data_IF_913822393356
#
_entry.id   IF_913822393356
#
_cell.length_a   1.000
_cell.length_b   1.000
_cell.length_c   1.000
_cell.angle_alpha   90.00
_cell.angle_beta   90.00
_cell.angle_gamma   90.00
#
_symmetry.space_group_name_H-M   'P 1'
#
loop_
_entity.id
_entity.type
_entity.pdbx_description
1 polymer ?
#
# COMPACT_ATOMS: atom_id res chain seq x y z
N UNK A 1 -11.84 6.06 3.36
CA UNK A 1 -12.87 5.06 2.83
C UNK A 1 -13.23 4.83 4.26
N UNK A 2 -13.27 4.87 5.94
CA UNK A 2 -13.43 4.37 6.71
C UNK A 2 -14.43 3.35 6.72
N UNK A 3 -15.60 4.05 6.76
CA UNK A 3 -17.24 4.15 6.80
C UNK A 3 -17.12 2.28 6.18
N UNK A 4 -16.44 2.63 4.64
CA UNK A 4 -16.60 1.20 3.69
C UNK A 4 -15.71 -0.08 4.15
N UNK A 5 -14.75 0.50 4.88
CA UNK A 5 -13.97 -0.76 5.94
C UNK A 5 -14.40 -1.29 6.53
N UNK A 6 -14.98 -0.42 7.50
CA UNK A 6 -15.51 -1.02 8.61
C UNK A 6 -16.98 -1.97 8.32
N UNK A 7 -17.46 -1.44 7.08
CA UNK A 7 -19.07 -2.00 6.72
C UNK A 7 -18.40 -3.54 5.73
N UNK A 8 -17.65 -3.81 5.45
CA UNK A 8 -16.92 -4.78 4.51
C UNK A 8 -16.16 -6.11 5.47
N UNK A 9 -15.68 -5.24 6.58
CA UNK A 9 -14.78 -6.20 7.85
C UNK A 9 -16.09 -6.73 8.49
N UNK A 10 -17.19 -6.19 8.63
CA UNK A 10 -18.36 -7.08 9.58
C UNK A 10 -17.68 -7.52 10.91
N UNK A 11 -17.27 -6.08 11.56
CA UNK A 11 -16.86 -6.42 12.78
C UNK A 11 -17.56 -7.18 14.00
N UNK A 12 -17.15 -8.33 14.56
CA UNK A 12 -17.81 -9.11 15.63
C UNK A 12 -16.96 -7.88 16.95
N UNK A 13 -17.42 -7.51 17.96
CA UNK A 13 -16.90 -6.68 18.90
C UNK A 13 -16.01 -7.66 19.79
N UNK A 14 -15.80 -8.56 19.74
CA UNK A 14 -14.92 -9.65 20.80
C UNK A 14 -13.71 -10.33 19.73
N UNK A 15 -14.00 -9.98 18.32
CA UNK A 15 -12.85 -10.23 17.45
C UNK A 15 -11.99 -10.12 17.54
N UNK A 16 -10.47 -11.13 16.83
CA UNK A 16 -9.22 -10.87 17.04
C UNK A 16 -8.88 -10.12 15.42
N UNK A 17 -8.77 -8.84 14.83
CA UNK A 17 -8.23 -8.18 13.83
C UNK A 17 -6.56 -7.51 13.43
N UNK A 18 -6.43 -7.98 12.12
CA UNK A 18 -5.54 -7.02 12.10
C UNK A 18 -5.44 -5.91 10.71
N UNK A 19 -4.94 -5.00 11.23
CA UNK A 19 -4.45 -3.88 10.32
C UNK A 19 -3.10 -4.18 9.82
N UNK A 20 -2.94 -4.57 8.67
CA UNK A 20 -1.74 -5.13 8.00
C UNK A 20 -0.90 -3.84 7.29
N UNK A 21 -1.37 -2.56 7.68
CA UNK A 21 -0.71 -1.43 7.43
C UNK A 21 -1.38 -0.39 7.70
N UNK A 22 -0.90 -0.17 9.28
CA UNK A 22 -1.67 0.62 10.28
C UNK A 22 -1.41 2.10 10.05
N UNK A 23 -0.12 2.39 9.50
CA UNK A 23 -0.15 3.66 9.18
C UNK A 23 0.51 4.64 10.48
N UNK A 24 -0.50 5.67 10.66
CA UNK A 24 -0.34 6.33 11.67
C UNK A 24 -2.11 6.25 12.70
N UNK A 25 -2.45 5.13 12.09
CA UNK A 25 -3.65 4.47 13.13
C UNK A 25 -4.65 5.07 13.06
N UNK A 26 -5.11 5.32 11.55
CA UNK A 26 -6.77 5.92 11.04
C UNK A 26 -8.00 4.94 10.87
N UNK A 27 -7.39 3.81 10.40
CA UNK A 27 -8.49 2.72 10.39
C UNK A 27 -8.32 1.61 11.57
N UNK A 28 -7.14 1.71 12.01
CA UNK A 28 -7.25 1.17 13.55
C UNK A 28 -7.40 1.42 14.47
N UNK A 29 -7.80 3.16 14.61
CA UNK A 29 -8.66 3.62 15.93
C UNK A 29 -10.39 3.80 15.35
N UNK A 30 -10.95 3.31 13.68
CA UNK A 30 -12.23 3.05 14.15
C UNK A 30 -12.78 1.52 14.04
N UNK A 31 -11.37 0.71 14.02
CA UNK A 31 -11.75 -0.37 14.13
C UNK A 31 -11.77 -0.80 15.74
N UNK A 32 -10.98 -0.63 16.45
CA UNK A 32 -11.13 -0.77 18.12
C UNK A 32 -11.93 0.30 18.79
N UNK A 33 -12.64 1.26 18.16
CA UNK A 33 -13.51 2.12 18.43
C UNK A 33 -15.22 0.72 18.56
N UNK A 34 -15.05 0.17 17.44
CA UNK A 34 -16.32 -0.29 17.73
C UNK A 34 -16.15 -2.48 18.40
N UNK A 35 -14.87 -2.80 18.54
CA UNK A 35 -14.58 -3.46 19.62
C UNK A 35 -14.39 -3.26 20.89
N UNK A 36 -15.71 -4.08 21.31
CA UNK A 36 -15.70 -4.21 23.47
C UNK A 36 -14.28 -5.45 23.88
N UNK A 37 -14.32 -6.49 23.55
CA UNK A 37 -13.29 -6.83 24.24
C UNK A 37 -12.19 -7.56 23.57
N UNK A 38 -12.60 -7.80 21.93
CA UNK A 38 -11.87 -7.72 20.71
C UNK A 38 -10.37 -6.82 20.73
N UNK A 39 -9.45 -7.44 20.25
CA UNK A 39 -8.28 -7.27 19.92
C UNK A 39 -7.61 -6.52 18.62
N UNK A 40 -6.67 -5.57 18.39
CA UNK A 40 -6.02 -5.22 17.24
C UNK A 40 -4.52 -5.32 16.99
N UNK A 41 -4.33 -6.23 16.15
CA UNK A 41 -2.43 -6.23 15.87
C UNK A 41 -2.50 -5.51 14.71
N UNK A 42 -1.74 -4.38 14.65
CA UNK A 42 -0.98 -3.58 13.49
C UNK A 42 -0.31 -3.72 13.24
N UNK A 43 0.05 -4.15 11.99
CA UNK A 43 2.13 -3.87 11.44
C UNK A 43 1.94 -2.49 10.51
N UNK A 44 3.54 -2.10 10.30
CA UNK A 44 3.92 -1.12 9.48
C UNK A 44 5.15 -1.57 9.78
N UNK A 45 6.13 -1.42 8.24
CA UNK A 45 7.46 -1.48 8.26
C UNK A 45 7.80 -0.27 8.26
N UNK A 46 7.08 1.09 8.46
CA UNK A 46 7.66 2.47 8.76
C UNK A 46 7.68 2.68 10.54
N UNK A 47 9.00 2.58 11.28
CA UNK A 47 9.19 2.74 12.48
C UNK A 47 8.94 4.49 12.60
N UNK A 48 8.50 5.39 12.14
CA UNK A 48 7.77 6.42 12.07
C UNK A 48 6.03 6.34 12.20
N UNK A 49 5.62 6.04 11.22
CA UNK A 49 4.13 5.74 11.14
C UNK A 49 3.85 4.93 12.59
N UNK A 50 4.48 3.47 12.82
CA UNK A 50 4.74 2.97 14.13
C UNK A 50 4.32 3.96 16.07
N UNK A 51 5.10 5.04 15.91
CA UNK A 51 5.51 5.83 16.75
C UNK A 51 4.29 6.96 17.01
N UNK A 52 3.37 6.81 15.78
CA UNK A 52 2.63 8.02 15.90
C UNK A 52 1.40 7.05 16.33
N UNK A 53 0.97 6.32 15.35
CA UNK A 53 0.15 5.06 15.81
C UNK A 53 0.39 4.80 17.13
N UNK A 54 1.15 4.73 17.62
CA UNK A 54 1.18 3.72 19.25
C UNK A 54 0.94 5.32 20.16
N UNK A 55 1.26 6.11 19.97
CA UNK A 55 0.77 7.95 20.76
C UNK A 55 -0.76 7.57 20.53
N UNK A 56 -1.12 7.50 18.97
CA UNK A 56 -2.58 7.94 18.92
C UNK A 56 -3.59 7.69 19.22
N UNK A 57 -3.19 5.97 19.41
CA UNK A 57 -3.63 4.99 19.91
C UNK A 57 -3.66 4.39 21.56
N UNK A 58 -3.75 4.90 22.11
CA UNK A 58 -2.59 4.82 23.38
C UNK A 58 -4.22 4.90 24.18
N UNK A 59 -5.12 5.31 24.35
CA UNK A 59 -6.70 5.34 24.86
C UNK A 59 -6.61 3.45 24.69
N UNK A 60 -6.88 2.73 23.51
CA UNK A 60 -6.82 1.76 22.90
C UNK A 60 -6.19 0.43 24.01
N UNK A 61 -5.63 0.59 24.26
CA UNK A 61 -4.18 -0.27 25.21
C UNK A 61 -5.21 -1.26 26.61
N UNK A 62 -4.82 -2.62 26.74
CA UNK A 62 -3.81 -3.38 26.03
C UNK A 62 -4.64 -3.88 24.94
N UNK A 63 -5.59 -3.89 23.86
CA UNK A 63 -6.29 -4.23 22.92
C UNK A 63 -5.41 -4.38 21.62
N UNK A 64 -4.58 -3.47 21.94
CA UNK A 64 -3.93 -2.76 20.84
C UNK A 64 -2.45 -3.73 21.10
N UNK A 65 -1.85 -4.50 19.67
CA UNK A 65 -0.40 -4.71 19.62
C UNK A 65 0.29 -4.39 18.23
N UNK A 66 0.96 -3.03 18.23
CA UNK A 66 2.13 -2.69 17.19
C UNK A 66 3.25 -3.60 17.16
N UNK A 67 3.45 -3.86 15.83
CA UNK A 67 4.58 -4.61 15.48
C UNK A 67 5.00 -4.18 14.41
N UNK A 68 6.59 -4.17 13.96
CA UNK A 68 7.12 -3.09 13.38
C UNK A 68 7.38 -4.65 12.27
N UNK A 69 6.77 -4.51 11.19
CA UNK A 69 7.00 -5.93 10.03
C UNK A 69 6.58 -5.65 8.19
N UNK A 70 6.70 -5.88 7.52
CA UNK A 70 5.65 -5.75 6.39
C UNK A 70 4.71 -6.87 6.29
N UNK A 71 3.70 -6.58 5.87
CA UNK A 71 2.48 -7.86 5.86
C UNK A 71 2.76 -8.98 5.05
N UNK A 72 4.17 -8.67 4.37
CA UNK A 72 4.40 -9.99 3.14
C UNK A 72 4.41 -11.12 4.27
N UNK A 73 5.04 -10.92 5.94
CA UNK A 73 5.30 -11.75 6.75
C UNK A 73 4.27 -12.08 7.91
N UNK A 74 3.09 -11.57 7.73
CA UNK A 74 2.02 -11.37 8.24
C UNK A 74 1.60 -13.17 9.34
N UNK A 75 1.86 -14.44 8.40
CA UNK A 75 2.09 -15.31 9.17
C UNK A 75 3.17 -15.65 10.13
N UNK A 76 4.41 -15.39 9.90
CA UNK A 76 5.16 -15.38 10.94
C UNK A 76 4.57 -14.12 12.02
N UNK A 77 4.41 -13.49 11.55
CA UNK A 77 4.14 -12.59 13.08
C UNK A 77 2.81 -13.36 13.94
N UNK A 78 1.93 -13.50 13.38
CA UNK A 78 0.23 -14.58 14.02
C UNK A 78 0.99 -15.19 14.53
N UNK A 79 1.95 -16.19 14.15
CA UNK A 79 2.62 -17.98 14.96
C UNK A 79 3.34 -17.20 16.13
N UNK A 80 3.94 -15.86 15.69
CA UNK A 80 4.96 -15.58 16.67
C UNK A 80 4.17 -14.92 18.01
N UNK A 81 2.97 -14.48 17.55
CA UNK A 81 1.91 -13.68 18.83
C UNK A 81 0.91 -14.62 19.50
N UNK A 82 0.71 -16.00 18.55
CA UNK A 82 0.35 -17.27 19.26
C UNK A 82 -1.85 -16.44 18.68
N UNK A 83 -1.49 -15.88 17.49
CA UNK A 83 -2.49 -15.39 17.21
C UNK A 83 -3.53 -15.24 16.41
N UNK A 84 -2.94 -16.75 15.46
CA UNK A 84 -3.58 -16.98 14.40
C UNK A 84 -4.59 -18.43 14.72
N UNK A 85 -5.99 -18.57 13.87
CA UNK A 85 -6.26 -17.54 12.78
C UNK A 85 -7.19 -16.47 13.08
N UNK A 86 -7.28 -15.34 12.67
CA UNK A 86 -7.89 -13.86 12.97
C UNK A 86 -9.44 -14.08 12.27
N UNK A 87 -10.01 -12.98 13.11
CA UNK A 87 -11.58 -12.50 12.44
C UNK A 87 -11.50 -11.39 11.29
N UNK A 88 -10.22 -11.32 11.19
CA UNK A 88 -10.44 -10.22 9.78
C UNK A 88 -9.01 -9.33 9.75
N UNK A 89 -9.00 -9.12 8.87
CA UNK A 89 -7.59 -8.80 7.97
C UNK A 89 -7.69 -7.19 7.04
N UNK A 90 -7.20 -5.93 7.30
CA UNK A 90 -7.28 -4.90 6.56
C UNK A 90 -6.43 -4.84 5.85
N UNK A 91 -5.90 -4.31 4.94
CA UNK A 91 -4.63 -3.72 3.95
C UNK A 91 -4.94 -2.46 3.53
N UNK A 92 -4.70 -1.57 3.74
CA UNK A 92 -4.73 0.09 3.02
C UNK A 92 -3.07 0.03 2.59
N UNK A 93 -3.08 -0.58 0.95
CA UNK A 93 -1.71 -0.44 0.40
C UNK A 93 -1.29 1.50 -0.13
N UNK A 94 0.21 1.35 -0.55
CA UNK A 94 0.67 2.46 -1.02
C UNK A 94 1.20 3.10 0.36
N UNK A 95 1.55 4.75 0.03
CA UNK A 95 1.92 5.95 0.49
C UNK A 95 1.43 6.44 2.14
N UNK A 96 1.82 6.38 2.75
CA UNK A 96 1.30 7.29 3.53
C UNK A 96 1.07 8.77 3.55
N UNK A 97 -0.01 9.67 4.27
CA UNK A 97 0.16 10.52 3.93
C UNK A 97 1.46 11.86 4.46
N UNK A 98 1.95 10.86 5.84
CA UNK A 98 3.21 11.48 6.12
C UNK A 98 4.35 11.29 5.45
N UNK A 99 4.12 10.13 4.74
CA UNK A 99 5.40 9.70 3.75
C UNK A 99 5.08 11.05 2.53
N UNK A 100 4.25 11.24 2.05
CA UNK A 100 4.52 11.97 0.83
C UNK A 100 4.47 13.48 1.23
N UNK A 101 4.24 13.82 2.59
CA UNK A 101 4.11 15.55 2.87
C UNK A 101 5.23 16.08 3.94
N UNK A 102 6.33 14.54 3.87
CA UNK A 102 7.97 14.76 4.44
C UNK A 102 8.62 14.56 3.44
N UNK A 103 9.37 15.92 2.76
CA UNK A 103 10.27 15.92 1.47
C UNK A 103 11.45 15.41 1.50
N UNK A 104 11.91 15.19 2.80
CA UNK A 104 13.05 14.39 3.18
C UNK A 104 12.97 12.55 2.89
N UNK A 105 11.85 12.37 2.98
CA UNK A 105 11.34 10.63 2.30
C UNK A 105 11.44 10.44 0.97
N UNK A 106 11.57 11.37 -0.08
CA UNK A 106 11.67 11.30 -1.04
C UNK A 106 10.07 10.78 -2.24
N UNK A 107 9.27 10.85 -1.64
CA UNK A 107 7.80 10.22 -2.13
C UNK A 107 7.18 10.70 -3.07
N UNK A 108 7.31 12.57 -2.92
CA UNK A 108 6.81 13.59 -3.67
C UNK A 108 8.11 14.34 -4.61
N UNK A 109 7.45 15.14 -5.22
CA UNK A 109 8.34 15.57 -5.91
C UNK A 109 7.72 16.98 -6.21
N UNK A 110 6.89 17.78 -4.89
CA UNK A 110 6.36 18.78 -4.90
C UNK A 110 7.72 19.89 -4.15
N UNK A 111 8.26 19.07 -3.77
CA UNK A 111 9.64 20.00 -3.06
C UNK A 111 10.83 19.25 -3.44
N UNK A 112 11.90 19.94 -3.44
CA UNK A 112 13.23 19.14 -3.24
C UNK A 112 13.42 18.32 -2.16
N UNK A 113 13.36 16.64 -2.49
CA UNK A 113 14.00 15.84 -1.10
C UNK A 113 14.93 15.12 -2.31
N UNK A 114 15.45 13.73 -1.13
CA UNK A 114 16.44 13.13 -1.65
C UNK A 114 15.63 12.13 -2.25
N UNK A 115 16.23 11.07 -3.22
CA UNK A 115 15.91 9.93 -4.20
C UNK A 115 16.28 8.91 -3.45
N UNK A 116 15.38 8.75 -1.97
CA UNK A 116 15.20 7.32 -1.31
C UNK A 116 13.85 6.65 -1.40
N UNK A 117 12.75 7.12 -1.50
CA UNK A 117 11.41 6.53 -1.46
C UNK A 117 11.42 5.09 -0.78
N UNK A 118 12.25 4.76 0.50
CA UNK A 118 11.70 3.81 1.01
C UNK A 118 10.66 3.91 1.88
N UNK A 119 9.91 3.12 2.34
CA UNK A 119 9.03 3.09 3.08
C UNK A 119 9.78 2.42 4.58
N UNK A 120 10.54 1.60 4.41
CA UNK A 120 11.50 0.84 5.69
C UNK A 120 13.14 1.48 5.52
N UNK A 121 13.07 2.08 6.36
CA UNK A 121 14.42 2.95 6.55
C UNK A 121 15.97 1.97 6.51
N UNK A 122 15.69 0.57 6.67
CA UNK A 122 16.79 -0.06 7.00
C UNK A 122 16.62 -1.21 5.54
N UNK A 123 15.64 -0.85 4.51
CA UNK A 123 15.83 -0.99 3.28
C UNK A 123 17.45 -0.69 2.70
N UNK A 124 17.96 -1.79 2.42
CA UNK A 124 19.29 -1.41 1.55
C UNK A 124 19.22 -0.45 0.28
N UNK A 125 18.03 -0.78 -0.76
CA UNK A 125 18.31 -0.03 -1.94
C UNK A 125 16.86 1.12 -1.99
N UNK A 126 17.35 2.20 -2.58
CA UNK A 126 17.15 3.63 -2.67
C UNK A 126 16.53 4.10 -4.11
N UNK A 127 16.09 4.80 -4.59
CA UNK A 127 15.67 5.19 -5.80
C UNK A 127 17.07 5.51 -6.29
N UNK A 128 17.89 6.65 -5.80
CA UNK A 128 19.11 6.74 -6.10
C UNK A 128 19.84 5.49 -6.95
N UNK A 129 19.70 4.50 -6.05
CA UNK A 129 20.63 3.35 -6.90
C UNK A 129 19.68 2.74 -8.53
N UNK A 130 18.52 3.70 -8.40
CA UNK A 130 17.86 2.79 -9.69
C UNK A 130 17.89 4.05 -10.51
N UNK A 131 17.74 5.60 -10.62
CA UNK A 131 17.63 6.38 -11.18
C UNK A 131 19.60 6.67 -12.14
N UNK A 132 20.44 6.84 -10.40
CA UNK A 132 21.92 6.63 -10.69
C UNK A 132 22.71 5.41 -10.72
N UNK A 133 22.11 4.87 -10.56
CA UNK A 133 23.22 2.96 -10.81
C UNK A 133 22.87 2.17 -11.88
N UNK A 134 21.28 2.18 -11.83
CA UNK A 134 20.75 0.85 -12.62
C UNK A 134 21.26 1.15 -14.24
N UNK A 135 21.29 0.19 -15.17
CA UNK A 135 21.40 0.19 -16.66
C UNK A 135 20.30 0.89 -16.99
N UNK A 136 20.71 1.39 -18.09
CA UNK A 136 19.46 1.74 -19.12
C UNK A 136 17.86 1.03 -19.24
N UNK A 137 18.48 0.26 -19.64
CA UNK A 137 17.42 -1.51 -19.71
C UNK A 137 16.87 -1.56 -18.95
N UNK A 138 17.32 -1.78 -17.88
CA UNK A 138 16.59 -2.12 -16.10
C UNK A 138 15.49 -1.08 -15.87
N UNK A 139 16.14 -0.24 -15.95
CA UNK A 139 15.32 1.35 -15.70
C UNK A 139 14.09 1.51 -16.33
N UNK A 140 14.27 0.85 -18.10
CA UNK A 140 13.09 1.13 -19.12
C UNK A 140 11.92 0.36 -18.55
N UNK A 141 12.28 -1.13 -18.00
CA UNK A 141 11.78 -2.08 -18.16
C UNK A 141 10.93 -2.11 -16.62
N UNK A 142 11.77 -1.16 -15.18
CA UNK A 142 11.15 -1.18 -14.16
C UNK A 142 9.82 -0.02 -15.07
N UNK A 143 10.06 0.89 -15.47
CA UNK A 143 9.29 1.75 -15.69
C UNK A 143 8.03 1.72 -16.43
N UNK A 144 8.11 0.83 -17.66
CA UNK A 144 6.96 -0.01 -18.03
C UNK A 144 6.44 -0.76 -17.23
N UNK A 145 6.92 -1.59 -16.49
CA UNK A 145 6.04 -2.73 -15.38
C UNK A 145 5.47 -1.96 -14.67
N UNK A 146 6.20 -1.60 -13.54
CA UNK A 146 5.76 -0.85 -12.27
C UNK A 146 4.82 0.74 -12.37
N UNK A 147 5.59 1.46 -13.75
CA UNK A 147 4.39 2.45 -13.86
C UNK A 147 3.51 2.79 -14.88
N UNK A 148 3.46 1.50 -15.46
CA UNK A 148 2.51 1.19 -17.12
C UNK A 148 2.73 2.62 -18.06
N UNK A 149 4.27 3.10 -18.12
CA UNK A 149 4.82 4.42 -18.52
C UNK A 149 4.83 3.78 -19.76
N UNK A 150 3.80 4.08 -21.29
CA UNK A 150 4.34 4.44 -22.35
C UNK A 150 5.63 4.97 -23.12
N UNK A 151 6.27 5.79 -22.25
CA UNK A 151 7.62 6.44 -22.95
C UNK A 151 8.71 6.02 -21.68
N UNK A 152 8.61 4.62 -21.36
CA UNK A 152 9.65 4.13 -20.40
C UNK A 152 11.37 4.44 -21.08
N UNK A 153 11.22 3.83 -22.53
CA UNK A 153 12.49 3.75 -22.47
C UNK A 153 13.04 5.27 -23.25
N UNK A 154 12.39 6.27 -23.42
CA UNK A 154 12.46 7.50 -23.59
C UNK A 154 13.41 8.42 -22.02
N UNK A 155 12.13 7.98 -21.08
CA UNK A 155 12.35 8.29 -19.76
C UNK A 155 13.76 7.54 -19.41
N UNK A 156 13.62 6.93 -19.39
CA UNK A 156 15.21 5.79 -18.50
C UNK A 156 16.42 6.52 -19.83
N UNK A 157 16.43 6.53 -21.09
CA UNK A 157 17.41 7.37 -21.41
C UNK A 157 17.63 8.70 -21.24
N UNK A 158 16.83 9.54 -20.83
CA UNK A 158 16.85 10.58 -20.22
C UNK A 158 17.57 11.05 -19.12
N UNK A 159 16.90 10.20 -18.28
CA UNK A 159 17.81 9.78 -16.94
C UNK A 159 19.21 9.75 -16.92
N UNK A 160 19.39 8.09 -18.02
CA UNK A 160 20.97 8.13 -17.74
C UNK A 160 21.69 9.16 -18.02
N UNK A 161 21.27 10.39 -19.63
CA UNK A 161 21.86 11.39 -20.41
C UNK A 161 22.37 11.97 -18.80
N UNK A 162 21.19 12.50 -18.43
CA UNK A 162 21.26 13.52 -16.89
C UNK A 162 22.12 13.42 -15.51
N UNK A 163 22.76 12.05 -15.63
CA UNK A 163 23.00 11.82 -13.78
C UNK A 163 24.34 12.56 -14.16
N UNK A 164 24.63 13.00 -12.88
CA UNK A 164 23.68 12.63 -11.21
C UNK A 164 22.65 13.32 -11.50
N UNK A 165 21.38 12.84 -11.42
CA UNK A 165 20.38 13.22 -10.63
C UNK A 165 20.47 13.70 -9.13
N UNK A 166 20.18 14.90 -8.88
CA UNK A 166 20.74 15.19 -7.10
C UNK A 166 19.57 14.65 -6.29
N UNK A 167 17.95 15.21 -6.84
CA UNK A 167 16.55 15.23 -6.00
C UNK A 167 15.79 14.93 -6.73
N UNK A 168 14.52 15.08 -6.27
CA UNK A 168 12.78 14.60 -6.43
C UNK A 168 12.98 15.59 -8.10
N UNK A 169 12.86 16.79 -7.00
CA UNK A 169 12.74 18.35 -8.41
C UNK A 169 13.56 18.10 -9.68
N UNK A 170 15.07 17.31 -9.47
CA UNK A 170 15.52 17.04 -10.97
C UNK A 170 15.25 16.21 -11.80
N UNK A 171 14.98 14.99 -10.93
CA UNK A 171 14.34 13.75 -11.53
C UNK A 171 12.66 14.36 -12.40
N UNK A 172 12.52 14.98 -11.52
CA UNK A 172 11.14 15.47 -12.26
C UNK A 172 11.30 16.05 -13.28
N UNK A 173 12.09 17.40 -13.28
CA UNK A 173 12.24 18.15 -14.67
C UNK A 173 12.81 17.45 -15.77
N UNK A 174 13.88 16.47 -15.38
CA UNK A 174 14.82 15.53 -16.55
C UNK A 174 13.54 14.49 -17.25
N UNK A 175 12.49 13.93 -16.51
CA UNK A 175 11.02 13.04 -17.25
C UNK A 175 10.35 13.81 -17.62
N UNK A 176 10.03 15.48 -17.03
CA UNK A 176 8.90 16.42 -18.02
C UNK A 176 9.48 16.77 -19.50
N UNK A 177 10.96 17.05 -19.17
CA UNK A 177 11.50 17.44 -20.62
C UNK A 177 11.53 16.20 -21.75
N UNK A 178 11.54 15.28 -21.37
CA UNK A 178 10.77 14.43 -22.78
C UNK A 178 9.65 13.98 -23.57
N UNK A 179 8.89 15.05 -22.55
CA UNK A 179 7.31 14.84 -23.35
C UNK A 179 7.41 16.63 -24.10
N UNK A 180 6.39 16.46 -25.38
CA UNK A 180 6.11 17.82 -25.37
C UNK A 180 4.81 18.19 -24.95
N UNK A 181 4.32 19.39 -24.20
CA UNK A 181 3.33 19.89 -23.83
C UNK A 181 2.14 19.51 -24.96
N UNK A 182 1.06 18.84 -24.48
CA UNK A 182 -0.15 18.74 -25.27
C UNK A 182 -0.90 19.17 -23.31
N UNK A 183 -1.87 20.27 -23.87
CA UNK A 183 -3.06 20.58 -23.54
C UNK A 183 -2.75 20.20 -22.04
N UNK A 184 -3.96 20.65 -21.37
CA UNK A 184 -4.30 20.03 -20.00
C UNK A 184 -4.19 18.68 -19.96
N UNK A 185 -3.23 18.34 -19.27
CA UNK A 185 -2.66 16.50 -18.78
C UNK A 185 -3.12 16.56 -16.86
N UNK A 186 -4.12 15.43 -17.89
CA UNK A 186 -4.56 14.86 -16.11
C UNK A 186 -3.69 14.74 -14.94
N UNK A 187 -2.61 14.51 -14.93
CA UNK A 187 -1.42 13.93 -14.14
C UNK A 187 0.10 14.42 -14.83
N UNK A 188 0.46 14.99 -13.71
CA UNK A 188 1.84 15.27 -14.10
C UNK A 188 2.85 14.24 -14.38
N UNK A 189 3.89 14.85 -15.67
CA UNK A 189 4.35 13.42 -16.05
C UNK A 189 5.09 12.77 -15.62
N UNK A 190 5.66 13.53 -14.71
CA UNK A 190 6.23 12.43 -13.52
C UNK A 190 5.98 11.14 -12.83
N UNK A 191 4.33 11.50 -12.51
CA UNK A 191 3.40 10.77 -11.70
C UNK A 191 3.95 9.47 -12.24
N UNK A 192 3.99 8.84 -13.09
CA UNK A 192 4.21 7.30 -13.21
C UNK A 192 5.22 6.56 -13.06
N UNK A 193 6.92 7.68 -13.24
CA UNK A 193 7.67 7.58 -12.70
C UNK A 193 8.34 7.30 -11.92
N UNK A 194 7.59 8.30 -10.46
CA UNK A 194 7.66 8.30 -9.41
C UNK A 194 7.34 7.46 -8.94
N UNK A 195 6.04 6.10 -9.46
CA UNK A 195 5.14 5.18 -9.07
C UNK A 195 6.17 4.28 -9.36
N UNK A 196 6.71 4.23 -10.49
CA UNK A 196 7.26 2.54 -10.59
C UNK A 196 8.41 2.54 -10.02
N UNK A 197 9.43 3.64 -9.67
CA UNK A 197 10.21 3.63 -8.71
C UNK A 197 10.00 3.28 -6.89
N UNK A 198 8.98 3.74 -6.66
CA UNK A 198 8.55 3.63 -5.33
C UNK A 198 8.09 1.92 -5.09
N UNK A 199 7.23 1.40 -6.11
CA UNK A 199 7.00 0.63 -6.21
C UNK A 199 8.50 -0.84 -6.03
N UNK A 200 9.29 -0.53 -7.15
CA UNK A 200 10.47 -1.10 -7.31
C UNK A 200 11.37 -1.08 -5.96
N UNK A 201 11.60 0.26 -4.97
CA UNK A 201 12.06 0.28 -4.24
C UNK A 201 11.55 -0.46 -2.59
N UNK A 202 10.19 -0.65 -2.61
CA UNK A 202 9.62 -0.86 -1.67
C UNK A 202 9.18 -2.53 -2.09
N UNK A 203 9.60 -2.98 -2.97
CA UNK A 203 9.25 -4.88 -3.44
C UNK A 203 7.50 -4.79 -3.32
N UNK A 204 7.09 -3.61 -3.57
CA UNK A 204 5.23 -3.45 -3.39
C UNK A 204 4.39 -4.54 -4.16
N UNK A 205 4.44 -4.72 -5.17
CA UNK A 205 4.31 -6.13 -5.69
C UNK A 205 4.46 -7.42 -5.74
N UNK A 206 6.21 -7.72 -5.36
CA UNK A 206 6.36 -8.86 -4.65
C UNK A 206 5.67 -9.28 -3.00
N UNK A 207 5.45 -8.35 -2.39
CA UNK A 207 4.99 -8.03 -0.82
C UNK A 207 3.49 -8.62 -1.07
N UNK A 208 2.63 -8.13 -2.33
CA UNK A 208 1.52 -8.06 -2.02
C UNK A 208 0.97 -9.28 -2.47
N UNK A 209 1.93 -9.99 -3.51
CA UNK A 209 1.78 -11.15 -4.02
C UNK A 209 1.76 -12.62 -2.97
N UNK A 210 2.88 -12.01 -2.13
CA UNK A 210 3.08 -12.95 -0.57
C UNK A 210 2.04 -13.07 0.20
N UNK A 211 1.51 -12.05 0.69
CA UNK A 211 0.48 -11.51 1.43
C UNK A 211 -0.89 -12.40 0.74
N UNK A 212 -0.81 -11.60 -0.05
CA UNK A 212 -2.56 -12.31 -0.91
C UNK A 212 -2.57 -13.38 -0.92
N UNK A 213 -1.30 -14.39 -1.18
CA UNK A 213 -1.49 -15.92 -0.72
C UNK A 213 -1.45 -16.42 0.42
N UNK A 214 -1.48 -15.58 1.57
CA UNK A 214 -1.36 -16.20 3.05
C UNK A 214 -2.44 -15.81 3.72
N UNK A 215 -3.37 -15.15 3.16
CA UNK A 215 -4.85 -14.39 3.93
C UNK A 215 -5.90 -15.54 3.96
N UNK A 216 -5.75 -16.64 3.07
CA UNK A 216 -6.57 -17.60 3.56
C UNK A 216 -6.48 -18.48 4.68
N UNK A 217 -4.95 -18.94 5.27
CA UNK A 217 -4.77 -19.40 6.29
C UNK A 217 -4.44 -18.42 7.89
N UNK A 218 -3.99 -17.29 7.65
CA UNK A 218 -4.37 -16.37 8.18
C UNK A 218 -5.59 -16.13 9.09
N UNK A 219 -6.87 -16.44 7.90
CA UNK A 219 -8.08 -15.90 8.06
C UNK A 219 -8.69 -17.42 9.10
N UNK A 220 -10.02 -16.89 9.81
CA UNK A 220 -10.58 -17.97 10.43
C UNK A 220 -11.79 -18.50 9.38
N UNK A 221 -12.71 -19.88 9.47
CA UNK A 221 -13.96 -19.70 8.51
C UNK A 221 -14.56 -18.24 9.11
N UNK A 222 -15.50 -17.88 7.41
CA UNK A 222 -16.15 -16.78 7.93
C UNK A 222 -15.41 -15.17 8.49
N UNK A 223 -13.68 -15.47 8.29
CA UNK A 223 -13.37 -14.25 8.47
C UNK A 223 -13.22 -13.54 7.12
N UNK A 224 -12.99 -11.82 7.46
CA UNK A 224 -13.30 -11.38 6.30
C UNK A 224 -11.63 -10.68 5.92
N UNK A 225 -11.57 -10.39 5.12
CA UNK A 225 -10.51 -9.33 4.18
C UNK A 225 -10.96 -8.34 3.32
N UNK A 226 -10.30 -7.40 3.52
CA UNK A 226 -10.34 -5.84 3.07
C UNK A 226 -9.30 -5.26 2.52
N UNK A 227 -9.49 -4.98 1.52
CA UNK A 227 -8.08 -4.70 1.39
C UNK A 227 -8.06 -3.25 0.25
N UNK A 228 -7.93 -1.63 0.41
CA UNK A 228 -7.19 -0.44 -0.32
C UNK A 228 -6.48 -0.82 -0.96
N UNK A 229 -6.54 -0.50 -2.26
CA UNK A 229 -5.79 -0.01 -3.25
C UNK A 229 -5.83 1.34 -3.88
N UNK A 230 -4.92 1.94 -4.45
CA UNK A 230 -4.81 3.23 -5.21
C UNK A 230 -4.52 3.45 -6.89
N UNK A 231 -3.59 2.34 -7.10
CA UNK A 231 -3.50 1.92 -8.41
C UNK A 231 -3.94 1.15 -9.11
N UNK A 232 -3.74 1.00 -10.60
CA UNK A 232 -4.37 -0.36 -10.93
C UNK A 232 -3.81 -1.51 -11.14
N UNK A 233 -2.22 -1.33 -10.92
CA UNK A 233 -1.69 -2.77 -10.85
C UNK A 233 -2.10 -3.76 -9.67
N UNK A 234 -2.16 -2.90 -8.19
CA UNK A 234 -2.14 -3.54 -7.02
C UNK A 234 -3.81 -4.23 -7.36
N UNK A 235 -5.01 -3.13 -7.40
CA UNK A 235 -6.08 -3.43 -8.18
C UNK A 235 -6.69 -4.81 -8.73
N UNK A 236 -5.56 -4.69 -10.05
CA UNK A 236 -5.67 -6.13 -10.59
C UNK A 236 -5.54 -7.63 -10.13
N UNK A 237 -3.98 -7.08 -9.36
CA UNK A 237 -3.57 -8.30 -8.49
C UNK A 237 -4.57 -8.89 -7.49
N UNK A 238 -5.03 -8.27 -6.74
CA UNK A 238 -6.09 -8.31 -5.51
C UNK A 238 -7.14 -9.14 -6.15
N UNK A 239 -7.45 -8.55 -7.33
CA UNK A 239 -8.74 -8.44 -8.22
C UNK A 239 -8.47 -10.22 -8.86
N UNK A 240 -7.85 -10.51 -8.97
CA UNK A 240 -7.11 -11.73 -10.04
C UNK A 240 -6.71 -13.09 -8.88
N UNK A 241 -6.11 -12.68 -7.96
CA UNK A 241 -5.70 -13.62 -6.49
C UNK A 241 -7.14 -13.79 -6.16
N UNK A 242 -8.43 -12.70 -5.55
CA UNK A 242 -9.28 -13.18 -4.81
C UNK A 242 -10.28 -14.44 -6.20
N UNK A 243 -9.91 -14.19 -7.33
CA UNK A 243 -10.75 -15.27 -8.39
C UNK A 243 -10.21 -16.37 -8.15
N UNK A 244 -9.30 -16.62 -8.20
CA UNK A 244 -8.33 -17.98 -8.01
C UNK A 244 -9.08 -18.07 -6.93
N UNK A 245 -8.32 -17.75 -6.17
CA UNK A 245 -8.75 -18.43 -4.55
C UNK A 245 -10.31 -18.59 -4.05
N UNK A 246 -11.08 -18.23 -4.72
CA UNK A 246 -12.41 -18.58 -4.68
C UNK A 246 -12.89 -19.70 -6.04
N UNK A 247 -12.19 -19.84 -7.17
CA UNK A 247 -12.63 -20.97 -7.96
C UNK A 247 -11.70 -22.17 -7.35
N UNK A 248 -10.86 -21.75 -6.33
CA UNK A 248 -10.41 -23.41 -5.56
C UNK A 248 -11.30 -23.44 -4.24
N UNK A 249 -12.50 -22.24 -4.01
CA UNK A 249 -13.16 -22.63 -3.13
C UNK A 249 -12.45 -22.29 -1.59
N UNK A 250 -11.25 -21.31 -1.89
CA UNK A 250 -11.21 -21.11 -0.35
C UNK A 250 -11.42 -19.92 0.41
N UNK A 251 -12.02 -18.78 -0.73
CA UNK A 251 -12.44 -17.47 -0.66
C UNK A 251 -14.38 -17.70 -1.23
N UNK A 252 -14.56 -16.62 -0.43
CA UNK A 252 -15.91 -15.98 -1.43
C UNK A 252 -15.70 -14.87 -1.32
N UNK A 253 -15.66 -14.55 -2.54
CA UNK A 253 -15.37 -12.91 -3.40
C UNK A 253 -17.10 -11.73 -2.86
N UNK A 254 -16.58 -11.14 -1.96
CA UNK A 254 -17.46 -10.16 -1.26
C UNK A 254 -18.19 -9.00 -2.81
N UNK A 255 -17.02 -8.61 -3.13
CA UNK A 255 -17.24 -7.20 -3.59
C UNK A 255 -17.17 -7.18 -5.27
N UNK A 256 -18.22 -8.06 -5.86
CA UNK A 256 -18.18 -8.88 -7.35
C UNK A 256 -17.86 -7.53 -8.35
N UNK A 257 -18.42 -6.12 -7.95
CA UNK A 257 -17.87 -4.67 -8.44
C UNK A 257 -16.59 -4.26 -7.35
N UNK A 258 -15.70 -3.27 -8.07
CA UNK A 258 -15.01 -2.38 -7.07
C UNK A 258 -15.44 -1.36 -6.40
N UNK A 259 -15.88 -1.28 -4.86
CA UNK A 259 -16.30 0.12 -4.23
C UNK A 259 -15.63 1.05 -4.25
N UNK A 260 -16.13 1.78 -4.71
CA UNK A 260 -14.94 3.49 -4.18
C UNK A 260 -15.82 4.27 -3.30
N UNK A 261 -14.83 5.35 -2.81
CA UNK A 261 -15.03 6.84 -2.28
C UNK A 261 -16.07 7.35 -2.97
N UNK A 262 -17.43 7.44 -1.39
CA UNK A 262 -18.62 8.45 -1.69
C UNK A 262 -17.80 10.16 -2.19
N UNK A 263 -18.83 10.67 -2.44
CA UNK A 263 -17.91 12.04 -3.42
C UNK A 263 -17.97 13.09 -2.08
N UNK A 264 -18.67 12.88 -0.94
CA UNK A 264 -18.26 13.39 0.32
C UNK A 264 -17.30 13.02 0.99
N UNK A 265 -16.70 11.86 0.68
CA UNK A 265 -15.06 11.38 1.25
C UNK A 265 -14.13 11.89 0.20
N UNK A 266 -14.35 12.05 -0.57
CA UNK A 266 -13.47 12.47 -2.36
C UNK A 266 -13.20 14.03 -1.64
N UNK A 267 -14.49 14.84 -1.89
CA UNK A 267 -14.64 16.04 -1.01
C UNK A 267 -13.67 16.36 0.20
N UNK A 268 -13.54 15.75 1.34
CA UNK A 268 -12.88 15.94 2.37
C UNK A 268 -11.19 15.58 2.29
N UNK A 269 -11.30 14.00 1.58
CA UNK A 269 -10.14 14.11 0.91
C UNK A 269 -9.69 13.49 -0.36
N UNK A 270 -9.08 14.46 -1.00
CA UNK A 270 -8.83 14.34 -2.42
C UNK A 270 -8.19 13.31 -2.96
N UNK A 271 -6.98 12.50 -1.58
CA UNK A 271 -6.60 11.33 -2.27
C UNK A 271 -6.99 10.39 -2.07
N UNK A 272 -8.06 9.71 -1.48
CA UNK A 272 -8.93 9.05 -1.50
C UNK A 272 -9.59 8.48 -3.00
N UNK A 273 -9.57 9.85 -3.70
CA UNK A 273 -10.17 9.79 -5.31
C UNK A 273 -10.12 8.37 -5.96
N UNK A 274 -8.89 7.53 -5.62
CA UNK A 274 -8.27 6.72 -6.35
C UNK A 274 -8.64 5.47 -5.98
N UNK A 275 -8.99 5.81 -4.65
CA UNK A 275 -9.01 4.17 -3.40
C UNK A 275 -10.17 3.60 -4.10
N UNK A 276 -9.84 1.83 -4.00
CA UNK A 276 -10.23 1.35 -4.63
C UNK A 276 -10.33 0.13 -3.61
N UNK A 277 -11.71 -0.49 -3.28
CA UNK A 277 -12.01 -1.52 -1.96
C UNK A 277 -12.33 -2.58 -2.28
N UNK A 278 -11.86 -3.82 -1.92
CA UNK A 278 -12.30 -5.05 -2.39
C UNK A 278 -12.39 -6.14 -1.56
N UNK A 279 -12.90 -6.99 -1.13
CA UNK A 279 -13.20 -8.15 0.26
C UNK A 279 -13.89 -9.09 -0.65
N UNK A 280 -12.95 -9.85 0.64
CA UNK A 280 -13.54 -10.97 0.35
C UNK A 280 -13.27 -12.10 1.92
N UNK A 281 -13.81 -12.91 1.74
CA UNK A 281 -14.22 -13.57 3.06
C UNK A 281 -13.77 -15.12 2.81
N UNK A 282 -13.52 -15.48 4.02
CA UNK A 282 -12.88 -17.46 3.78
C UNK A 282 -13.95 -18.34 3.94
N UNK A 283 -14.00 -19.23 3.11
CA UNK A 283 -14.95 -20.34 3.34
C UNK A 283 -14.54 -21.51 4.31
N UNK A 284 -15.49 -21.94 5.16
CA UNK A 284 -15.56 -23.00 6.09
C UNK A 284 -15.00 -24.03 4.55
N UNK A 285 -13.76 -25.33 5.80
CA UNK A 285 -14.00 -26.46 4.34
C UNK A 285 -14.99 -26.98 4.94
N UNK A 286 -15.80 -27.39 4.32
CA UNK A 286 -17.38 -28.54 4.33
C UNK A 286 -16.36 -30.46 4.79
#
# INVERSE_FOLDING_TARGET
MVEEVLEWLDLNPEGLYVDATVGTGGHAAAILARLTTGRLIGLDKDPMALSIAQERLREFQPRLQLVRSSYAHLPDVLEQLGASPVDGLLADLGVSTLQLDAPERGFSFQAAGPLDMRMDPDSPVTADDWVNRAREQDLAELLARCGDERHAKKIARAIVRSRPLRDTLHLAQVVTGTRKPKGRQKLHPATRTFLALRIAVNREQEELEQFLLRVPVALKSGGRVVILSYHSLEDRLVKHTFREQAAAGTLRVLTRKVVRPRPEEVAANPRARSARLRAAEKQGME
#
